data_IF_374730926609
#
_entry.id   IF_374730926609
#
_cell.length_a   1.000
_cell.length_b   1.000
_cell.length_c   1.000
_cell.angle_alpha   90.00
_cell.angle_beta   90.00
_cell.angle_gamma   90.00
#
_symmetry.space_group_name_H-M   'P 1'
#
loop_
_entity.id
_entity.type
_entity.pdbx_description
1 polymer ?
#
# COMPACT_ATOMS: atom_id res chain seq x y z
N UNK A 1 24.28 6.41 0.42
CA UNK A 1 23.78 5.04 -0.53
C UNK A 1 22.24 5.14 -0.32
N UNK A 2 21.60 5.95 -0.44
CA UNK A 2 19.85 5.39 0.08
C UNK A 2 19.20 4.31 -0.52
N UNK A 3 19.31 3.42 0.75
CA UNK A 3 18.38 2.51 0.74
C UNK A 3 17.12 2.55 0.18
N UNK A 4 16.23 2.15 -0.97
CA UNK A 4 15.71 2.44 -1.58
C UNK A 4 14.25 1.81 -0.84
N UNK A 5 13.45 2.55 0.41
CA UNK A 5 12.34 1.92 0.85
C UNK A 5 11.56 1.52 0.14
N UNK A 6 10.69 0.40 0.26
CA UNK A 6 9.91 -0.38 -0.63
C UNK A 6 8.77 1.12 -1.04
N UNK A 7 8.19 1.39 -1.10
CA UNK A 7 7.23 2.52 -2.20
C UNK A 7 5.62 1.75 -2.37
N UNK A 8 4.70 2.50 -1.85
CA UNK A 8 3.12 2.13 -2.50
C UNK A 8 3.15 1.54 -3.74
N UNK A 9 3.93 2.00 -4.79
CA UNK A 9 4.10 2.13 -5.89
C UNK A 9 4.43 0.26 -6.68
N UNK A 10 5.58 -0.13 -5.77
CA UNK A 10 6.15 -1.43 -5.88
C UNK A 10 5.09 -2.51 -5.00
N UNK A 11 4.51 -2.08 -4.13
CA UNK A 11 3.30 -2.45 -3.33
C UNK A 11 2.04 -2.63 -4.54
N UNK A 12 1.85 -1.84 -5.33
CA UNK A 12 0.73 -1.41 -6.17
C UNK A 12 1.08 -2.46 -7.47
N UNK A 13 2.34 -2.91 -7.85
CA UNK A 13 3.00 -3.34 -9.08
C UNK A 13 2.88 -4.92 -8.71
N UNK A 14 3.50 -5.18 -7.27
CA UNK A 14 3.27 -7.07 -6.93
C UNK A 14 1.80 -7.51 -7.08
N UNK A 15 0.80 -6.13 -6.35
CA UNK A 15 -0.37 -6.80 -6.38
C UNK A 15 -1.65 -6.70 -7.36
N UNK A 16 -0.56 -6.14 -8.50
CA UNK A 16 -1.06 -6.31 -10.20
C UNK A 16 -2.45 -4.65 -10.22
N UNK A 17 -2.23 -4.23 -8.94
CA UNK A 17 -3.12 -3.11 -9.21
C UNK A 17 -2.32 -1.17 -9.56
N UNK A 18 -3.09 -0.18 -9.07
CA UNK A 18 -2.47 0.80 -9.06
C UNK A 18 -2.14 1.78 -8.44
N UNK A 19 -0.91 2.40 -8.29
CA UNK A 19 -0.65 3.44 -6.57
C UNK A 19 -1.69 3.83 -6.35
N UNK A 20 -2.88 4.12 -6.85
CA UNK A 20 -3.80 4.96 -6.47
C UNK A 20 -4.59 4.19 -5.40
N UNK A 21 -5.29 2.96 -6.14
CA UNK A 21 -5.62 1.77 -5.32
C UNK A 21 -5.28 1.45 -4.10
N UNK A 22 -3.91 1.05 -3.71
CA UNK A 22 -3.04 1.23 -2.92
C UNK A 22 -2.89 2.16 -1.99
N UNK A 23 -2.74 3.65 -2.31
CA UNK A 23 -3.73 4.38 -1.60
C UNK A 23 -5.06 4.58 -0.77
N UNK A 24 -5.61 4.37 -1.95
CA UNK A 24 -7.29 4.08 -0.93
C UNK A 24 -7.10 2.92 0.14
N UNK A 25 -6.50 1.94 -0.13
CA UNK A 25 -6.84 0.91 0.92
C UNK A 25 -6.06 1.31 2.41
N UNK A 26 -4.81 1.52 1.61
CA UNK A 26 -4.30 2.14 3.21
C UNK A 26 -4.83 3.53 3.62
N UNK A 27 -5.26 4.44 3.20
CA UNK A 27 -6.21 5.14 3.46
C UNK A 27 -7.72 4.59 4.24
N UNK A 28 -8.07 3.26 3.78
CA UNK A 28 -8.97 2.81 4.42
C UNK A 28 -10.40 3.93 3.62
N UNK A 29 -10.14 4.66 2.64
CA UNK A 29 -11.17 4.78 2.10
C UNK A 29 -12.74 4.13 1.60
N UNK A 30 -14.03 4.62 2.84
CA UNK A 30 -14.83 4.07 1.82
C UNK A 30 -15.60 4.92 0.69
N UNK A 31 -16.48 3.65 -0.21
CA UNK A 31 -16.96 3.72 -1.50
C UNK A 31 -16.06 3.26 -2.41
N UNK A 32 -15.02 2.82 -2.57
CA UNK A 32 -14.17 2.12 -3.74
C UNK A 32 -14.68 0.81 -3.88
N UNK A 33 -15.06 0.10 -5.16
CA UNK A 33 -15.23 -1.03 -4.87
C UNK A 33 -13.64 -2.13 -4.85
N UNK A 34 -13.33 -2.30 -3.81
CA UNK A 34 -11.99 -3.26 -3.63
C UNK A 34 -12.58 -4.25 -3.11
N UNK A 35 -12.51 -5.16 -4.23
CA UNK A 35 -12.40 -6.57 -2.91
C UNK A 35 -11.96 -6.75 -1.87
N UNK A 36 -12.33 -7.14 -0.57
CA UNK A 36 -11.20 -7.84 0.76
C UNK A 36 -10.38 -8.43 0.19
N UNK A 37 -10.53 -9.78 -0.67
CA UNK A 37 -9.22 -10.52 -1.44
C UNK A 37 -8.19 -9.26 -1.72
N UNK A 38 -8.46 -8.44 -2.68
CA UNK A 38 -7.51 -7.35 -3.32
C UNK A 38 -6.61 -6.39 -2.01
N UNK A 39 -7.67 -6.39 -1.00
CA UNK A 39 -7.38 -5.73 0.27
C UNK A 39 -6.52 -6.38 1.03
N UNK A 40 -6.60 -7.42 1.49
CA UNK A 40 -5.95 -8.61 1.57
C UNK A 40 -4.59 -8.66 1.42
N UNK A 41 -4.62 -8.55 -0.49
CA UNK A 41 -3.43 -9.28 -1.02
C UNK A 41 -2.40 -7.78 -1.14
N UNK A 42 -2.79 -6.41 -1.04
CA UNK A 42 -2.14 -5.36 -0.79
C UNK A 42 -1.78 -5.30 0.51
N UNK A 43 -2.39 -5.79 1.74
CA UNK A 43 -1.97 -5.53 2.87
C UNK A 43 -1.38 -6.76 3.48
N UNK A 44 -0.89 -8.04 2.61
CA UNK A 44 0.24 -9.23 2.82
C UNK A 44 1.27 -8.19 1.91
N UNK A 45 1.21 -8.20 0.95
CA UNK A 45 2.14 -7.95 0.10
C UNK A 45 2.99 -6.52 0.56
N UNK A 46 2.27 -5.67 1.36
CA UNK A 46 2.81 -4.46 1.92
C UNK A 46 3.99 -5.39 2.97
N UNK A 47 3.01 -6.47 3.84
CA UNK A 47 3.70 -6.81 5.12
C UNK A 47 5.07 -7.64 4.34
N UNK A 48 4.97 -8.71 3.11
CA UNK A 48 5.93 -8.89 2.58
C UNK A 48 7.45 -7.97 2.24
N UNK A 49 6.78 -6.91 2.15
CA UNK A 49 7.49 -5.71 1.66
C UNK A 49 8.55 -5.21 2.26
N UNK A 50 7.85 -5.28 3.83
CA UNK A 50 8.30 -4.88 4.99
C UNK A 50 7.82 -2.86 4.51
N UNK A 51 7.16 -2.60 3.83
CA UNK A 51 6.07 -1.45 3.51
C UNK A 51 5.37 -1.17 5.05
N UNK A 52 6.30 -0.47 5.94
CA UNK A 52 6.22 0.27 6.92
C UNK A 52 5.25 1.38 6.63
N UNK A 53 4.08 1.57 6.82
CA UNK A 53 3.65 2.85 6.40
C UNK A 53 3.93 3.69 7.56
N UNK A 54 4.87 4.83 7.16
CA UNK A 54 5.64 5.59 7.90
C UNK A 54 4.55 6.34 8.73
N UNK A 55 4.51 5.67 10.43
CA UNK A 55 3.91 6.81 11.09
C UNK A 55 4.23 8.14 10.91
N UNK A 56 5.93 8.37 10.38
CA UNK A 56 5.99 9.77 10.91
C UNK A 56 5.70 11.17 9.41
N UNK A 57 4.82 10.29 8.11
CA UNK A 57 4.39 10.81 7.13
C UNK A 57 3.19 11.30 7.46
N UNK A 58 2.57 10.94 9.03
CA UNK A 58 0.96 11.60 9.54
C UNK A 58 1.39 12.46 10.09
N UNK A 59 2.15 12.75 10.53
CA UNK A 59 2.66 14.90 11.12
C UNK A 59 3.70 15.61 10.46
N UNK A 60 3.28 16.57 9.36
CA UNK A 60 3.35 17.96 9.33
C UNK A 60 1.86 18.32 8.37
#
# INVERSE_FOLDING_TARGET
MKRKAVSAEDVARRCGVSRTTVSFVLNNTPGKRISEETRQKVLEAARELNYTPNPQARKL
#
